data_IF_713186758954
#
_entry.id   IF_713186758954
#
_cell.length_a   1.000
_cell.length_b   1.000
_cell.length_c   1.000
_cell.angle_alpha   90.00
_cell.angle_beta   90.00
_cell.angle_gamma   90.00
#
_symmetry.space_group_name_H-M   'P 1'
#
loop_
_entity.id
_entity.type
_entity.pdbx_description
1 polymer ?
#
# COMPACT_ATOMS: atom_id res chain seq x y z
N UNK A 1 29.64 18.20 21.54
CA UNK A 1 29.56 16.83 20.59
C UNK A 1 30.39 17.13 18.92
N UNK A 2 31.74 16.46 18.94
CA UNK A 2 32.40 16.69 18.13
C UNK A 2 31.62 16.07 16.59
N UNK A 3 31.10 17.04 15.79
CA UNK A 3 30.48 16.13 14.60
C UNK A 3 31.33 15.75 13.89
N UNK A 4 31.68 14.08 14.16
CA UNK A 4 32.71 13.40 12.83
C UNK A 4 32.27 13.90 11.28
N UNK A 5 33.24 14.20 10.52
CA UNK A 5 33.27 14.88 9.84
C UNK A 5 33.42 13.83 8.45
N UNK A 6 32.14 12.97 8.91
CA UNK A 6 32.21 11.62 7.51
C UNK A 6 31.11 12.03 6.68
N UNK A 7 31.19 12.18 5.18
CA UNK A 7 30.98 12.46 4.41
C UNK A 7 29.78 10.80 4.05
N UNK A 8 28.59 11.23 4.63
CA UNK A 8 27.45 9.86 4.04
C UNK A 8 27.20 9.52 2.86
N UNK A 9 27.40 8.46 2.03
CA UNK A 9 27.35 8.32 0.51
C UNK A 9 25.30 8.69 0.10
N UNK A 10 24.95 8.57 0.72
CA UNK A 10 23.30 8.98 1.06
C UNK A 10 22.22 7.69 1.71
N UNK A 11 21.17 7.05 1.68
CA UNK A 11 20.49 6.38 2.64
C UNK A 11 20.35 4.84 1.99
N UNK A 12 20.38 4.18 3.49
CA UNK A 12 20.18 2.34 2.26
C UNK A 12 19.09 2.34 3.14
N UNK A 13 18.21 1.57 2.77
CA UNK A 13 17.03 0.86 3.41
C UNK A 13 16.35 -0.33 3.59
N UNK A 14 16.06 -0.53 4.58
CA UNK A 14 15.37 -1.81 4.74
C UNK A 14 13.63 -1.64 4.89
N UNK A 15 13.34 -2.38 3.79
CA UNK A 15 11.52 -2.41 4.03
C UNK A 15 11.08 -3.57 4.85
N UNK A 16 10.30 -3.73 5.45
CA UNK A 16 9.73 -4.48 6.67
C UNK A 16 8.38 -4.79 6.30
N UNK A 17 7.64 -6.12 5.99
CA UNK A 17 6.28 -5.85 5.57
C UNK A 17 6.12 -5.26 4.19
N UNK A 18 7.21 -6.06 3.32
CA UNK A 18 7.39 -5.49 2.38
C UNK A 18 6.26 -5.66 0.85
N UNK A 19 5.72 -6.81 1.58
CA UNK A 19 5.05 -7.24 0.47
C UNK A 19 5.93 -7.36 -1.25
N UNK A 20 4.74 -6.91 -2.22
CA UNK A 20 5.20 -6.92 -3.76
C UNK A 20 6.11 -6.04 -3.63
N UNK A 21 6.74 -5.25 -3.19
CA UNK A 21 7.72 -3.69 -3.05
C UNK A 21 7.36 -2.88 -3.55
N UNK A 22 5.61 -1.88 -2.98
CA UNK A 22 5.33 -0.87 -3.59
C UNK A 22 6.19 -0.08 -2.77
N UNK A 23 6.35 0.11 -2.03
CA UNK A 23 7.83 1.06 -1.01
C UNK A 23 8.82 1.19 -1.25
N UNK A 24 9.18 -0.16 -1.46
CA UNK A 24 10.32 -0.24 -2.05
C UNK A 24 10.87 0.08 -3.47
N UNK A 25 9.95 0.04 -4.48
CA UNK A 25 10.04 0.68 -5.50
C UNK A 25 10.10 2.42 -5.40
N UNK A 26 9.36 2.70 -4.75
CA UNK A 26 9.42 4.19 -4.65
C UNK A 26 10.88 4.82 -3.99
N UNK A 27 11.02 3.97 -3.07
CA UNK A 27 11.90 4.60 -2.00
C UNK A 27 13.10 4.21 -3.17
N UNK A 28 13.38 3.28 -3.95
CA UNK A 28 14.52 3.52 -5.20
C UNK A 28 14.41 3.86 -6.39
N UNK A 29 13.33 4.21 -6.71
CA UNK A 29 12.78 5.63 -7.73
C UNK A 29 13.50 6.99 -7.40
N UNK A 30 12.84 7.08 -6.67
CA UNK A 30 13.37 8.41 -5.23
C UNK A 30 15.10 8.41 -5.07
N UNK A 31 15.55 7.18 -5.74
CA UNK A 31 17.43 7.37 -5.39
C UNK A 31 18.11 6.69 -3.49
N UNK A 32 16.81 6.29 -3.06
CA UNK A 32 17.45 5.50 -1.51
C UNK A 32 17.66 3.94 -1.96
N UNK A 33 18.64 3.50 -1.94
CA UNK A 33 19.45 2.16 -2.05
C UNK A 33 18.65 1.43 -1.35
N UNK A 34 17.81 0.67 -1.63
CA UNK A 34 17.23 -0.54 -0.88
C UNK A 34 17.66 -1.81 -1.00
N UNK A 35 18.11 -2.52 0.00
CA UNK A 35 18.92 -3.50 -0.15
C UNK A 35 18.17 -4.62 0.28
N UNK A 36 17.19 -5.10 1.07
CA UNK A 36 16.26 -6.15 1.25
C UNK A 36 15.24 -5.30 1.64
N UNK A 37 13.88 -6.73 1.65
CA UNK A 37 12.39 -6.45 1.58
C UNK A 37 12.38 -7.78 2.73
N UNK A 38 11.90 -7.56 3.49
CA UNK A 38 11.53 -8.65 4.79
C UNK A 38 9.94 -8.82 4.87
N UNK A 39 9.31 -10.18 4.76
CA UNK A 39 8.04 -10.49 5.02
C UNK A 39 8.14 -12.08 4.84
N UNK A 40 7.03 -12.14 5.78
CA UNK A 40 6.12 -13.62 5.94
C UNK A 40 5.74 -14.16 4.57
N UNK A 41 4.71 -13.69 4.17
CA UNK A 41 3.95 -13.98 2.59
C UNK A 41 5.09 -14.25 1.59
N UNK A 42 5.45 -16.07 2.04
CA UNK A 42 6.70 -16.32 0.23
C UNK A 42 6.12 -16.00 -0.71
N UNK A 43 4.84 -16.07 -1.17
CA UNK A 43 4.14 -15.72 -2.86
C UNK A 43 4.43 -14.71 -3.09
N UNK A 44 4.71 -13.25 -2.40
CA UNK A 44 5.38 -12.28 -2.78
C UNK A 44 7.16 -12.24 -3.26
N UNK A 45 7.44 -12.99 -2.97
CA UNK A 45 9.31 -13.05 -3.23
C UNK A 45 9.52 -12.75 -4.67
N UNK A 46 8.81 -13.46 -5.75
CA UNK A 46 8.58 -13.42 -6.83
C UNK A 46 8.81 -12.47 -7.61
N UNK A 47 7.69 -11.60 -7.23
CA UNK A 47 6.79 -10.49 -7.40
C UNK A 47 8.05 -9.27 -6.80
N UNK A 48 8.53 -9.81 -5.95
CA UNK A 48 9.47 -8.31 -4.95
C UNK A 48 10.93 -8.55 -5.96
N UNK A 49 11.51 -9.28 -5.88
CA UNK A 49 12.91 -9.44 -6.43
C UNK A 49 12.41 -9.19 -7.95
N UNK A 50 11.65 -9.43 -8.73
CA UNK A 50 11.53 -9.35 -10.21
C UNK A 50 11.65 -8.18 -10.46
N UNK A 51 11.33 -7.17 -9.87
CA UNK A 51 10.66 -5.76 -9.90
C UNK A 51 11.64 -4.71 -9.39
N UNK A 52 12.09 -4.68 -8.23
CA UNK A 52 12.58 -4.13 -7.02
C UNK A 52 14.28 -4.51 -7.10
N UNK A 53 14.60 -5.47 -7.86
CA UNK A 53 16.45 -5.44 -7.74
C UNK A 53 17.15 -5.73 -6.34
N UNK A 54 16.07 -6.03 -5.48
CA UNK A 54 16.84 -5.93 -4.09
C UNK A 54 16.15 -7.78 -3.70
N UNK A 55 17.30 -8.01 -2.66
CA UNK A 55 16.95 -9.10 -1.74
C UNK A 55 15.53 -9.21 -1.20
N UNK A 56 14.77 -10.23 -1.51
CA UNK A 56 13.65 -10.40 -0.44
C UNK A 56 14.19 -11.85 0.58
N UNK A 57 13.58 -11.50 1.77
CA UNK A 57 13.71 -12.43 3.02
C UNK A 57 12.32 -13.21 3.51
N UNK A 58 11.77 -14.31 3.26
CA UNK A 58 11.41 -14.78 3.66
C UNK A 58 11.03 -15.40 5.43
N UNK A 59 10.58 -14.22 6.04
CA UNK A 59 10.76 -14.55 7.58
C UNK A 59 9.76 -13.87 8.53
N UNK A 60 9.46 -14.41 9.25
CA UNK A 60 8.77 -14.02 10.26
C UNK A 60 9.30 -12.53 11.03
N UNK A 61 8.62 -11.30 11.07
CA UNK A 61 9.31 -10.18 11.71
C UNK A 61 9.57 -10.54 13.52
N UNK A 62 9.29 -11.63 13.84
CA UNK A 62 9.12 -11.79 15.10
C UNK A 62 10.38 -12.73 15.39
N UNK A 63 10.78 -13.63 14.35
CA UNK A 63 12.17 -14.23 14.43
C UNK A 63 13.25 -13.31 14.00
N UNK A 64 13.24 -12.25 13.30
CA UNK A 64 14.30 -11.62 12.50
C UNK A 64 14.69 -10.73 13.69
N UNK A 65 16.36 -11.07 13.96
CA UNK A 65 17.52 -10.07 14.97
C UNK A 65 17.85 -9.19 14.24
N UNK A 66 18.56 -8.63 15.49
CA UNK A 66 19.73 -7.03 15.22
C UNK A 66 20.44 -7.52 14.67
N UNK A 67 20.82 -8.74 14.53
CA UNK A 67 22.39 -9.62 13.73
C UNK A 67 21.61 -9.71 12.00
N UNK A 68 20.08 -10.25 12.21
CA UNK A 68 20.11 -10.48 10.62
C UNK A 68 20.26 -9.00 9.87
N UNK A 69 19.89 -7.71 10.62
CA UNK A 69 19.88 -6.81 9.74
C UNK A 69 20.83 -6.11 10.02
N UNK A 70 22.17 -6.44 10.57
CA UNK A 70 23.52 -5.62 10.78
C UNK A 70 24.57 -6.70 9.17
N UNK A 71 24.08 -7.99 9.71
CA UNK A 71 24.93 -8.82 8.08
C UNK A 71 23.80 -7.71 6.64
N UNK A 72 22.91 -7.58 6.72
CA UNK A 72 22.77 -6.75 5.52
C UNK A 72 22.94 -5.32 4.85
N UNK A 73 23.60 -4.63 6.02
CA UNK A 73 24.10 -3.85 6.32
C UNK A 73 25.87 -3.23 6.38
N UNK A 74 26.38 -4.35 6.32
CA UNK A 74 27.67 -4.56 5.77
C UNK A 74 28.00 -3.88 4.76
N UNK A 75 29.15 -3.40 4.65
CA UNK A 75 29.53 -2.42 3.16
C UNK A 75 28.69 -1.26 3.05
N UNK A 76 27.66 -1.03 4.09
CA UNK A 76 27.00 0.34 3.75
C UNK A 76 27.40 1.22 4.64
N UNK A 77 28.46 1.25 5.63
CA UNK A 77 28.94 2.14 7.07
C UNK A 77 28.93 3.27 6.56
N UNK A 78 29.17 3.95 5.70
CA UNK A 78 29.21 5.50 4.98
C UNK A 78 27.67 5.77 4.29
N UNK A 79 26.66 4.86 4.43
CA UNK A 79 25.04 5.46 4.45
C UNK A 79 24.34 5.97 5.73
N UNK A 80 23.44 6.41 5.70
CA UNK A 80 22.45 6.72 6.44
C UNK A 80 21.48 5.59 6.52
N UNK A 81 20.99 4.86 7.67
CA UNK A 81 20.08 3.77 7.63
C UNK A 81 18.65 3.86 8.25
N UNK A 82 17.70 4.17 6.86
CA UNK A 82 16.25 4.05 7.22
C UNK A 82 15.73 2.36 7.36
N UNK A 83 15.17 2.52 8.53
CA UNK A 83 14.40 1.19 8.89
C UNK A 83 12.81 1.47 8.25
N UNK A 84 12.58 1.04 6.93
CA UNK A 84 11.33 1.36 6.67
C UNK A 84 9.80 0.38 6.88
N UNK A 85 8.82 0.19 7.07
CA UNK A 85 7.80 -0.26 7.11
C UNK A 85 6.27 -0.67 7.43
N UNK A 86 5.63 -1.21 6.81
CA UNK A 86 4.09 -0.84 6.92
C UNK A 86 3.47 -2.20 7.40
N UNK A 87 3.57 -2.23 9.06
CA UNK A 87 2.69 -3.29 9.99
C UNK A 87 1.23 -3.53 9.45
N UNK A 88 0.94 -4.46 9.41
CA UNK A 88 -0.38 -4.98 8.93
C UNK A 88 -1.44 -5.06 10.43
N UNK A 89 -2.63 -4.29 9.90
CA UNK A 89 -3.41 -3.84 10.97
C UNK A 89 -4.45 -4.69 10.71
N UNK A 90 -4.12 -6.21 10.95
CA UNK A 90 -5.58 -7.16 10.56
C UNK A 90 -6.25 -7.78 11.09
N UNK A 91 -5.74 -7.61 12.37
CA UNK A 91 -6.60 -7.61 14.13
C UNK A 91 -8.08 -7.38 14.11
N UNK A 92 -8.97 -6.17 13.14
CA UNK A 92 -9.95 -5.84 13.27
C UNK A 92 -10.81 -5.80 12.05
N UNK A 93 -10.64 -7.02 11.39
CA UNK A 93 -11.96 -7.40 10.71
C UNK A 93 -12.99 -7.63 11.83
N UNK A 94 -14.16 -6.73 11.95
CA UNK A 94 -15.57 -6.56 12.31
C UNK A 94 -16.33 -7.92 12.78
N UNK A 95 -15.78 -9.25 12.39
CA UNK A 95 -16.16 -10.66 12.03
C UNK A 95 -16.02 -11.56 13.20
N UNK A 96 -14.68 -11.69 14.30
CA UNK A 96 -14.00 -12.04 15.38
C UNK A 96 -14.08 -11.48 16.34
N UNK A 97 -15.04 -11.47 16.89
CA UNK A 97 -15.55 -10.71 18.44
C UNK A 97 -15.31 -12.08 19.28
N UNK A 98 -15.23 -13.26 19.10
CA UNK A 98 -14.60 -14.34 20.04
C UNK A 98 -13.51 -14.90 20.56
N UNK A 99 -12.27 -13.88 20.29
CA UNK A 99 -11.29 -14.78 20.84
C UNK A 99 -10.51 -13.54 21.51
N UNK A 100 -10.45 -13.48 22.85
CA UNK A 100 -9.56 -12.59 23.58
C UNK A 100 -8.68 -13.33 23.88
N UNK A 101 -7.75 -14.22 22.93
CA UNK A 101 -6.14 -14.92 23.12
C UNK A 101 -5.19 -13.32 22.31
N UNK A 102 -4.43 -13.31 23.12
CA UNK A 102 -3.74 -11.71 22.63
C UNK A 102 -3.22 -12.50 21.22
N UNK A 103 -4.01 -11.70 20.59
CA UNK A 103 -3.47 -11.99 19.11
C UNK A 103 -2.29 -12.03 18.77
N UNK A 104 -1.18 -12.68 18.49
CA UNK A 104 0.30 -12.68 17.52
C UNK A 104 0.45 -11.84 17.09
N UNK A 105 -0.60 -11.27 16.04
CA UNK A 105 -0.36 -9.57 15.41
C UNK A 105 -0.63 -8.50 15.73
N UNK A 106 -1.20 -8.34 17.06
CA UNK A 106 -0.97 -7.51 17.76
C UNK A 106 0.47 -7.22 17.77
N UNK A 107 1.54 -7.85 17.58
CA UNK A 107 3.13 -7.91 18.29
C UNK A 107 3.35 -7.22 17.37
N UNK A 108 3.03 -7.41 16.22
CA UNK A 108 3.72 -6.84 14.74
C UNK A 108 4.36 -5.47 14.65
N UNK A 109 3.53 -4.12 15.39
CA UNK A 109 4.42 -2.87 15.49
C UNK A 109 5.36 -2.76 16.86
N UNK A 110 4.82 -3.70 17.42
CA UNK A 110 5.97 -4.19 18.77
C UNK A 110 7.10 -4.63 18.62
N UNK A 111 7.17 -5.82 17.51
CA UNK A 111 8.42 -6.14 16.60
C UNK A 111 9.07 -5.00 15.86
N UNK A 112 8.55 -4.34 15.15
CA UNK A 112 8.73 -3.28 14.33
C UNK A 112 9.90 -2.13 15.53
N UNK A 113 9.07 -1.64 16.75
CA UNK A 113 9.68 -0.72 17.68
C UNK A 113 10.74 -1.46 18.19
N UNK A 114 11.24 -2.97 18.55
CA UNK A 114 12.28 -3.92 19.13
C UNK A 114 13.11 -3.55 18.14
N UNK A 115 12.98 -3.87 16.61
CA UNK A 115 13.94 -3.56 15.49
C UNK A 115 14.75 -2.36 15.75
N UNK A 116 13.52 -1.11 15.90
CA UNK A 116 13.91 -0.16 16.24
C UNK A 116 15.12 0.46 17.21
N UNK A 117 14.77 -0.23 18.42
CA UNK A 117 15.23 -0.25 19.60
C UNK A 117 16.89 -0.90 19.73
N UNK A 118 17.04 -2.17 18.80
CA UNK A 118 17.67 -3.19 18.50
C UNK A 118 19.08 -2.72 17.50
N UNK A 119 18.38 -2.12 16.63
CA UNK A 119 19.39 -1.45 15.62
C UNK A 119 19.81 0.01 15.43
N UNK A 120 18.93 0.70 16.12
CA UNK A 120 18.81 2.10 15.85
C UNK A 120 19.39 2.90 14.72
N UNK A 121 18.11 2.68 13.72
CA UNK A 121 18.14 3.48 12.69
C UNK A 121 18.19 5.17 12.54
N UNK A 122 19.08 5.52 11.56
CA UNK A 122 18.99 7.09 11.34
C UNK A 122 17.61 7.81 11.04
N UNK A 123 17.13 7.39 10.31
CA UNK A 123 15.71 7.22 10.03
C UNK A 123 14.55 5.98 10.28
N UNK A 124 13.41 6.43 10.28
CA UNK A 124 12.36 5.33 10.70
C UNK A 124 10.82 6.06 9.62
N UNK A 125 10.80 4.99 9.08
CA UNK A 125 9.15 4.93 8.32
C UNK A 125 8.03 4.07 8.95
N UNK A 126 7.43 4.40 9.10
CA UNK A 126 5.94 3.82 9.05
C UNK A 126 4.61 3.94 8.50
N UNK A 127 4.14 3.18 7.68
CA UNK A 127 2.56 3.35 7.38
C UNK A 127 1.99 2.88 7.96
N UNK A 128 0.65 3.27 7.75
CA UNK A 128 -0.47 2.43 8.47
C UNK A 128 -2.09 2.85 8.17
N UNK A 129 -3.15 2.44 8.43
CA UNK A 129 -4.65 3.06 8.66
C UNK A 129 -5.00 4.07 9.89
N UNK A 130 -5.89 4.84 8.95
CA UNK A 130 -5.97 6.28 9.89
C UNK A 130 -5.96 5.66 11.12
N UNK A 131 -6.94 4.84 11.70
CA UNK A 131 -7.33 4.53 12.81
C UNK A 131 -6.32 4.06 13.53
N UNK A 132 -5.37 3.92 13.26
CA UNK A 132 -4.28 2.72 14.30
C UNK A 132 -4.14 3.86 15.75
N UNK A 133 -4.44 4.72 16.04
CA UNK A 133 -4.60 5.98 16.96
C UNK A 133 -5.61 5.47 17.91
N UNK A 134 -6.88 5.00 17.23
CA UNK A 134 -7.63 5.00 17.83
C UNK A 134 -7.99 3.31 18.32
N UNK A 135 -7.84 2.52 17.40
CA UNK A 135 -7.85 1.42 17.62
C UNK A 135 -6.93 0.46 18.50
N UNK A 136 -5.41 1.15 18.58
CA UNK A 136 -4.87 0.47 19.37
C UNK A 136 -3.70 1.41 20.15
N UNK A 137 -4.56 2.26 20.96
CA UNK A 137 -3.94 3.49 21.41
C UNK A 137 -2.48 3.25 22.58
N UNK A 138 -2.93 1.89 23.46
CA UNK A 138 -1.62 1.15 23.81
C UNK A 138 -0.34 1.09 23.26
N UNK A 139 -0.70 0.29 21.95
CA UNK A 139 0.66 -0.32 21.26
C UNK A 139 1.08 0.89 20.23
N UNK A 140 -0.13 1.92 20.29
CA UNK A 140 0.64 2.91 19.25
C UNK A 140 1.52 3.75 20.44
N UNK A 141 0.92 4.04 21.29
CA UNK A 141 1.68 5.05 22.44
C UNK A 141 3.41 4.27 22.81
N UNK A 142 3.26 3.14 23.37
CA UNK A 142 4.65 2.65 23.42
C UNK A 142 5.62 2.42 22.47
N UNK A 143 5.28 2.50 21.18
CA UNK A 143 5.68 2.40 19.40
C UNK A 143 6.36 4.36 19.38
N UNK A 144 5.29 5.59 19.96
CA UNK A 144 5.87 6.42 19.76
C UNK A 144 6.77 6.56 20.81
N UNK A 145 6.51 6.50 22.27
CA UNK A 145 7.50 6.51 23.65
C UNK A 145 8.74 5.85 23.22
N UNK A 146 8.85 4.73 22.34
CA UNK A 146 10.01 3.92 22.23
C UNK A 146 11.05 5.15 21.28
N UNK A 147 10.53 6.32 20.28
CA UNK A 147 11.31 6.55 19.22
C UNK A 147 11.74 8.18 19.85
N UNK A 148 10.85 8.63 20.95
CA UNK A 148 10.88 9.95 21.67
C UNK A 148 12.03 9.38 23.17
N UNK A 149 12.18 8.31 23.35
CA UNK A 149 13.38 8.12 24.41
C UNK A 149 14.77 7.43 23.68
N UNK A 150 14.58 7.23 22.40
CA UNK A 150 15.63 7.23 21.48
C UNK A 150 16.06 8.55 21.33
N UNK A 151 15.66 9.71 21.28
CA UNK A 151 15.61 10.89 20.84
C UNK A 151 15.67 11.37 19.18
N UNK A 152 14.44 10.41 18.77
CA UNK A 152 13.97 11.24 17.87
C UNK A 152 13.28 12.09 17.21
N UNK A 153 13.00 12.65 16.75
CA UNK A 153 12.66 13.53 15.74
C UNK A 153 11.43 13.16 15.29
N UNK A 154 10.01 13.35 15.95
CA UNK A 154 8.91 12.48 15.23
C UNK A 154 7.84 13.12 14.46
N UNK A 155 7.49 13.22 13.04
CA UNK A 155 6.05 13.33 12.79
C UNK A 155 5.09 12.66 12.19
N UNK A 156 3.74 12.73 12.57
CA UNK A 156 2.84 11.87 12.33
C UNK A 156 1.41 12.72 11.58
N UNK A 157 0.73 12.46 10.72
CA UNK A 157 -0.17 12.56 10.37
C UNK A 157 -1.29 11.42 9.57
N UNK A 158 -2.26 11.56 8.97
CA UNK A 158 -3.14 11.11 8.23
C UNK A 158 -3.07 11.63 6.69
N UNK A 159 -2.28 11.42 5.67
CA UNK A 159 -2.66 11.81 3.90
C UNK A 159 -3.47 10.82 3.32
N UNK A 160 -3.51 11.59 2.54
CA UNK A 160 -4.48 11.16 0.92
C UNK A 160 -3.38 10.99 0.02
N UNK A 161 -3.40 9.62 -0.44
CA UNK A 161 -2.84 9.57 -1.84
C UNK A 161 -2.51 9.92 -2.54
N UNK A 162 -4.16 10.75 -3.43
CA UNK A 162 -3.97 11.44 -4.56
C UNK A 162 -3.24 13.01 -4.15
N UNK A 163 -2.84 13.28 -3.41
CA UNK A 163 -2.29 14.43 -3.08
C UNK A 163 -0.65 14.01 -3.46
N UNK A 164 -0.28 12.73 -3.95
CA UNK A 164 1.15 12.60 -4.35
C UNK A 164 1.53 12.06 -5.75
N UNK A 165 0.20 12.58 -6.52
CA UNK A 165 0.50 11.87 -7.70
C UNK A 165 0.00 10.34 -8.33
N UNK A 166 -1.06 9.98 -7.53
CA UNK A 166 -1.54 8.97 -7.16
C UNK A 166 -2.74 9.28 -7.38
N UNK A 167 -3.56 8.38 -8.67
CA UNK A 167 -4.77 8.69 -8.88
C UNK A 167 -6.02 7.48 -8.34
N UNK A 168 -5.80 7.86 -7.32
CA UNK A 168 -6.84 7.07 -6.18
C UNK A 168 -6.63 8.01 -4.58
N UNK A 169 -7.96 8.06 -4.38
CA UNK A 169 -8.32 8.05 -2.97
C UNK A 169 -7.95 7.34 -1.65
N UNK A 170 -7.05 7.68 -1.31
CA UNK A 170 -6.62 6.32 -0.20
C UNK A 170 -5.62 7.00 0.80
N UNK A 171 -6.22 6.95 1.98
CA UNK A 171 -5.97 7.74 3.43
C UNK A 171 -4.98 6.74 3.96
N UNK A 172 -4.18 7.32 4.39
CA UNK A 172 -2.72 6.54 5.07
C UNK A 172 -2.57 7.33 6.15
N UNK A 173 -2.22 6.73 7.86
CA UNK A 173 -1.54 6.85 8.56
C UNK A 173 0.07 6.78 8.20
N UNK A 174 0.93 8.13 7.89
CA UNK A 174 2.11 7.99 7.87
C UNK A 174 3.04 8.81 9.00
N UNK A 175 4.13 7.61 9.53
CA UNK A 175 5.02 8.43 10.39
C UNK A 175 6.73 8.02 9.78
N UNK A 176 7.40 9.81 9.72
CA UNK A 176 8.49 10.15 9.88
C UNK A 176 9.07 10.65 11.27
N UNK A 177 10.59 9.41 11.60
CA UNK A 177 11.22 9.81 12.17
C UNK A 177 12.92 10.29 12.08
N UNK A 178 13.45 10.66 12.34
CA UNK A 178 15.13 11.17 12.07
C UNK A 178 15.74 11.62 13.68
N UNK A 179 16.97 11.05 13.93
CA UNK A 179 17.68 11.44 14.77
C UNK A 179 18.82 12.45 14.32
N UNK A 180 18.82 12.93 13.07
CA UNK A 180 19.77 13.64 12.80
C UNK A 180 19.24 15.45 12.75
N UNK A 181 17.83 15.76 12.54
CA UNK A 181 17.21 16.82 12.53
C UNK A 181 16.05 16.73 12.68
N UNK A 182 15.36 17.88 12.78
CA UNK A 182 13.86 17.75 12.99
C UNK A 182 12.92 17.66 12.22
N UNK A 183 12.64 16.45 12.23
CA UNK A 183 11.52 15.98 10.97
C UNK A 183 10.32 17.23 10.68
N UNK A 184 10.19 16.93 9.62
CA UNK A 184 8.56 17.65 9.20
C UNK A 184 8.05 16.31 8.10
N UNK A 185 6.56 16.42 7.75
CA UNK A 185 5.90 15.88 7.20
C UNK A 185 6.17 16.05 5.78
N UNK A 186 6.00 15.03 4.52
CA UNK A 186 5.70 15.95 3.21
C UNK A 186 5.04 17.05 2.99
N UNK A 187 5.35 17.59 1.82
CA UNK A 187 4.32 18.21 1.46
C UNK A 187 3.76 18.01 0.18
N UNK A 188 1.92 18.35 0.25
CA UNK A 188 1.33 18.21 -1.03
C UNK A 188 2.04 18.56 -2.21
N UNK A 189 2.13 17.36 -2.98
CA UNK A 189 2.80 17.75 -4.36
C UNK A 189 1.69 18.37 -5.83
N UNK A 190 0.24 17.60 -5.59
CA UNK A 190 -0.73 18.15 -6.34
C UNK A 190 -1.31 19.53 -5.07
N UNK A 191 -1.45 20.79 -5.42
CA UNK A 191 -2.01 21.85 -4.62
C UNK A 191 -3.21 22.51 -4.69
N UNK A 192 -3.18 22.30 -6.12
CA UNK A 192 -4.76 22.42 -6.81
C UNK A 192 -5.42 21.39 -6.89
N UNK A 193 -6.89 21.06 -7.49
CA UNK A 193 -7.84 20.40 -7.43
C UNK A 193 -7.82 19.38 -8.31
N UNK A 194 -6.68 19.63 -8.92
CA UNK A 194 -6.04 18.88 -10.35
C UNK A 194 -5.64 17.31 -9.98
N UNK A 195 -6.17 16.84 -9.65
CA UNK A 195 -5.73 15.10 -9.42
C UNK A 195 -5.93 14.17 -10.49
N UNK A 196 -4.76 13.23 -10.81
CA UNK A 196 -4.80 12.62 -11.85
C UNK A 196 -6.28 11.22 -11.77
N UNK A 197 -6.69 11.34 -12.61
CA UNK A 197 -8.51 10.51 -12.57
C UNK A 197 -7.94 9.15 -13.15
N UNK A 198 -9.00 8.14 -12.82
CA UNK A 198 -8.97 6.97 -13.48
C UNK A 198 -8.91 7.34 -15.35
N UNK A 199 -8.99 8.05 -16.00
CA UNK A 199 -9.17 8.61 -17.17
C UNK A 199 -7.98 8.51 -17.79
N UNK A 200 -6.77 9.42 -17.05
CA UNK A 200 -5.89 9.88 -17.26
C UNK A 200 -4.67 8.72 -16.70
N UNK A 201 -5.30 7.42 -16.38
CA UNK A 201 -4.43 6.44 -15.85
C UNK A 201 -4.56 5.14 -16.95
N UNK A 202 -6.39 4.77 -17.19
CA UNK A 202 -6.46 3.50 -17.54
C UNK A 202 -7.09 3.24 -18.70
N UNK A 203 -7.62 4.87 -19.35
CA UNK A 203 -8.32 4.97 -20.66
C UNK A 203 -8.04 4.43 -21.69
N UNK A 204 -6.42 4.62 -22.02
CA UNK A 204 -5.39 3.65 -23.40
C UNK A 204 -5.12 2.26 -22.95
N UNK A 205 -5.83 1.98 -21.99
CA UNK A 205 -5.53 -0.08 -21.84
C UNK A 205 -6.37 -0.55 -23.23
N UNK A 206 -6.04 -1.61 -23.91
CA UNK A 206 -6.87 -2.01 -24.40
C UNK A 206 -8.13 -3.13 -23.88
N UNK A 207 -9.37 -3.25 -24.93
CA UNK A 207 -10.59 -3.69 -24.16
C UNK A 207 -10.13 -5.35 -23.92
N UNK A 208 -10.79 -5.76 -22.93
CA UNK A 208 -11.07 -6.50 -22.65
C UNK A 208 -12.37 -7.57 -22.32
N UNK A 209 -12.84 -8.55 -21.63
CA UNK A 209 -14.15 -9.18 -21.68
C UNK A 209 -13.95 -9.79 -20.01
N UNK A 210 -15.17 -9.83 -19.30
CA UNK A 210 -15.15 -10.69 -17.69
C UNK A 210 -14.12 -12.03 -18.04
N UNK A 211 -13.40 -12.81 -17.56
CA UNK A 211 -12.45 -13.96 -17.73
C UNK A 211 -11.31 -13.68 -18.81
N UNK A 212 -11.45 -12.66 -19.60
CA UNK A 212 -10.11 -12.32 -20.81
C UNK A 212 -8.77 -12.01 -20.16
N UNK A 213 -7.69 -12.55 -20.72
CA UNK A 213 -6.85 -11.82 -20.22
C UNK A 213 -5.98 -11.68 -22.00
N UNK A 214 -5.56 -10.58 -21.52
CA UNK A 214 -4.88 -9.44 -23.07
C UNK A 214 -3.53 -10.38 -23.54
N UNK A 215 -3.50 -10.57 -24.79
CA UNK A 215 -2.26 -11.34 -25.27
C UNK A 215 -0.96 -11.11 -25.38
N UNK A 216 -0.97 -9.39 -25.04
CA UNK A 216 0.28 -8.62 -24.93
C UNK A 216 0.78 -7.58 -23.72
N UNK A 217 -0.51 -7.28 -23.46
CA UNK A 217 -0.32 -6.70 -22.13
C UNK A 217 -0.06 -7.32 -20.74
N UNK A 218 0.37 -7.34 -20.27
CA UNK A 218 1.11 -7.83 -18.74
C UNK A 218 0.36 -7.89 -17.22
N UNK A 219 -0.36 -8.81 -17.11
CA UNK A 219 -1.06 -9.04 -16.02
C UNK A 219 -2.69 -7.80 -16.64
N UNK A 220 -2.76 -7.61 -17.55
CA UNK A 220 -4.38 -7.32 -17.98
C UNK A 220 -5.01 -8.41 -18.08
N UNK A 221 -5.78 -9.10 -16.97
CA UNK A 221 -6.93 -9.79 -17.12
C UNK A 221 -8.12 -9.34 -16.32
N UNK A 222 -9.09 -10.09 -16.20
CA UNK A 222 -10.59 -9.73 -15.71
C UNK A 222 -10.66 -11.20 -15.15
N UNK A 223 -11.57 -10.69 -13.97
CA UNK A 223 -11.93 -11.92 -13.58
C UNK A 223 -13.59 -12.41 -14.23
N UNK A 224 -13.67 -14.01 -14.51
CA UNK A 224 -14.92 -14.25 -14.78
C UNK A 224 -15.57 -13.75 -13.45
N UNK A 225 -17.20 -13.28 -14.48
CA UNK A 225 -18.48 -12.90 -13.65
C UNK A 225 -19.22 -14.25 -13.86
N UNK A 226 -20.58 -14.31 -12.50
CA UNK A 226 -21.52 -14.81 -12.71
C UNK A 226 -22.71 -14.16 -13.72
N UNK A 227 -23.58 -14.89 -13.97
CA UNK A 227 -24.62 -14.21 -15.05
C UNK A 227 -25.09 -13.10 -14.18
N UNK A 228 -25.88 -12.93 -13.38
CA UNK A 228 -25.75 -12.38 -12.25
C UNK A 228 -25.26 -11.20 -12.49
N UNK A 229 -23.83 -10.82 -11.81
CA UNK A 229 -23.12 -9.87 -11.83
C UNK A 229 -22.94 -9.35 -13.10
N UNK A 230 -22.60 -9.78 -14.53
CA UNK A 230 -23.15 -9.37 -15.83
C UNK A 230 -24.44 -8.44 -15.59
N UNK A 231 -25.90 -9.10 -15.38
CA UNK A 231 -27.15 -8.04 -15.61
C UNK A 231 -27.37 -7.53 -14.51
N UNK A 232 -25.82 -7.60 -13.37
CA UNK A 232 -26.34 -5.94 -12.58
C UNK A 232 -25.29 -4.96 -13.45
N UNK A 233 -24.13 -5.61 -14.26
CA UNK A 233 -23.57 -4.59 -14.52
C UNK A 233 -23.98 -4.00 -15.79
N UNK A 234 -24.75 -4.44 -16.60
CA UNK A 234 -25.67 -4.02 -17.79
C UNK A 234 -26.69 -2.86 -17.04
N UNK A 235 -27.80 -3.43 -15.68
CA UNK A 235 -28.28 -2.41 -15.19
C UNK A 235 -27.74 -1.20 -14.48
N UNK A 236 -26.51 -1.36 -14.58
CA UNK A 236 -24.91 0.05 -13.18
C UNK A 236 -24.80 0.70 -14.91
N UNK A 237 -25.36 2.12 -14.36
CA UNK A 237 -25.18 2.94 -15.84
C UNK A 237 -23.31 3.27 -15.69
N UNK A 238 -22.96 3.58 -16.70
CA UNK A 238 -21.69 3.94 -17.38
C UNK A 238 -21.18 5.01 -16.28
N UNK A 239 -19.78 5.28 -16.48
CA UNK A 239 -19.15 6.55 -15.92
C UNK A 239 -19.59 6.68 -14.16
N UNK A 240 -19.36 6.08 -13.24
CA UNK A 240 -19.88 6.01 -11.36
C UNK A 240 -20.95 5.74 -11.33
N UNK A 241 -21.81 4.92 -12.29
CA UNK A 241 -23.47 4.27 -11.46
C UNK A 241 -22.72 3.07 -10.57
N UNK A 242 -23.88 3.27 -9.62
CA UNK A 242 -23.85 2.29 -8.67
C UNK A 242 -25.32 1.05 -9.31
N UNK A 243 -25.45 0.18 -7.40
CA UNK A 243 -26.18 -0.66 -7.83
C UNK A 243 -27.69 0.16 -7.18
N UNK A 244 -27.27 1.73 -6.79
CA UNK A 244 -28.99 2.44 -6.05
C UNK A 244 -29.40 3.16 -7.99
N UNK A 245 -28.93 2.67 -8.85
CA UNK A 245 -29.60 2.97 -10.23
C UNK A 245 -30.24 1.78 -10.36
N UNK A 246 -30.31 0.47 -10.32
CA UNK A 246 -30.80 -0.39 -10.56
C UNK A 246 -32.06 -0.31 -10.98
N UNK A 247 -33.33 -0.98 -11.93
CA UNK A 247 -34.84 -0.62 -11.79
C UNK A 247 -35.08 -2.28 -10.94
N UNK A 248 -34.25 -3.40 -11.93
CA UNK A 248 -34.89 -5.17 -10.81
C UNK A 248 -34.39 -5.06 -9.73
N UNK A 249 -35.61 -5.54 -9.28
CA UNK A 249 -34.96 -5.35 -7.30
C UNK A 249 -34.48 -7.03 -7.25
N UNK A 250 -34.67 -8.00 -8.08
CA UNK A 250 -34.02 -9.12 -8.18
C UNK A 250 -32.58 -9.11 -8.54
N UNK A 251 -32.06 -7.89 -8.80
CA UNK A 251 -30.56 -8.15 -8.93
C UNK A 251 -30.16 -7.35 -8.02
N UNK A 252 -30.54 -6.90 -6.71
CA UNK A 252 -30.39 -6.28 -5.44
C UNK A 252 -29.81 -7.47 -4.87
N UNK A 253 -28.72 -7.93 -4.35
CA UNK A 253 -28.34 -9.52 -3.38
C UNK A 253 -29.47 -9.16 -2.06
N UNK A 254 -29.73 -10.23 -1.50
CA UNK A 254 -30.33 -10.06 0.22
C UNK A 254 -30.17 -9.94 1.02
N UNK A 255 -29.01 -10.02 0.98
CA UNK A 255 -27.69 -8.93 2.04
C UNK A 255 -28.50 -7.39 2.05
N UNK A 256 -28.42 -6.77 0.92
CA UNK A 256 -28.50 -5.78 0.85
C UNK A 256 -29.85 -5.00 0.33
N UNK A 257 -30.98 -5.67 0.29
CA UNK A 257 -32.41 -5.19 0.52
C UNK A 257 -32.74 -5.03 2.19
N UNK A 258 -33.55 -3.54 2.09
CA UNK A 258 -33.61 -2.87 3.49
C UNK A 258 -32.36 -1.84 4.11
N UNK A 259 -31.25 -1.97 3.18
CA UNK A 259 -29.83 -1.09 3.84
C UNK A 259 -29.45 0.04 3.19
N UNK A 260 -29.41 0.76 3.76
CA UNK A 260 -28.52 1.84 3.25
C UNK A 260 -27.15 1.94 3.04
N UNK A 261 -26.46 1.47 3.87
CA UNK A 261 -25.31 0.68 3.93
C UNK A 261 -24.78 0.14 2.60
N UNK A 262 -23.48 0.28 2.26
CA UNK A 262 -22.34 -0.38 1.67
C UNK A 262 -22.89 0.25 0.22
N UNK A 263 -22.92 1.35 0.03
CA UNK A 263 -23.07 2.16 -0.84
C UNK A 263 -21.96 2.05 -2.14
N UNK A 264 -20.70 1.51 -1.65
CA UNK A 264 -19.65 1.41 -2.70
C UNK A 264 -19.82 -0.01 -3.54
N UNK A 265 -20.41 -1.04 -2.98
CA UNK A 265 -20.60 -2.35 -3.53
C UNK A 265 -21.15 -2.20 -4.71
N UNK A 266 -21.00 -3.25 -5.93
CA UNK A 266 -22.14 -3.22 -7.42
C UNK A 266 -21.35 -1.96 -8.08
N UNK A 267 -20.92 -0.79 -7.81
CA UNK A 267 -19.97 0.46 -8.31
C UNK A 267 -19.29 0.34 -9.07
N UNK A 268 -19.35 1.03 -10.43
CA UNK A 268 -18.35 1.56 -11.41
C UNK A 268 -17.74 2.66 -11.34
N UNK A 269 -16.19 2.56 -10.94
CA UNK A 269 -15.59 3.56 -11.42
C UNK A 269 -15.92 5.05 -12.27
N UNK A 270 -15.84 5.88 -11.91
CA UNK A 270 -15.76 7.55 -12.88
C UNK A 270 -14.67 8.17 -13.30
N UNK A 271 -14.73 8.17 -14.56
CA UNK A 271 -13.51 8.53 -15.35
C UNK A 271 -12.61 9.97 -14.82
N UNK A 272 -13.57 10.87 -14.83
CA UNK A 272 -13.53 11.95 -14.26
C UNK A 272 -12.63 11.98 -13.08
N UNK A 273 -12.61 11.21 -12.25
CA UNK A 273 -12.39 11.03 -10.45
C UNK A 273 -10.79 10.10 -10.54
N UNK A 274 -10.22 10.75 -9.51
CA UNK A 274 -9.76 9.67 -8.68
C UNK A 274 -10.22 8.60 -8.47
N UNK A 275 -9.71 7.01 -8.73
CA UNK A 275 -10.72 5.90 -7.83
C UNK A 275 -10.81 5.60 -6.24
N UNK A 276 -11.68 5.64 -6.18
CA UNK A 276 -11.76 4.80 -4.87
C UNK A 276 -10.69 4.18 -4.05
N UNK A 277 -10.58 3.51 -2.92
CA UNK A 277 -9.04 2.99 -2.55
C UNK A 277 -9.44 1.25 -3.09
N UNK A 278 -8.42 1.06 -3.59
CA UNK A 278 -8.17 -0.49 -4.13
C UNK A 278 -7.88 -1.18 -3.37
N UNK A 279 -8.26 -2.28 -3.17
CA UNK A 279 -8.81 -3.22 -1.58
C UNK A 279 -7.61 -4.51 -2.40
N UNK A 280 -7.86 -5.20 -1.48
CA UNK A 280 -7.26 -6.74 -1.90
C UNK A 280 -8.09 -7.64 -2.35
N UNK A 281 -9.48 -7.15 -2.92
CA UNK A 281 -10.27 -7.62 -3.49
C UNK A 281 -11.38 -6.94 -4.65
N UNK A 282 -10.29 -6.30 -5.32
CA UNK A 282 -10.97 -5.10 -6.14
C UNK A 282 -11.11 -5.97 -7.84
N UNK A 283 -10.62 -7.01 -7.42
CA UNK A 283 -10.81 -7.62 -9.46
C UNK A 283 -12.10 -8.26 -9.37
N UNK A 284 -12.65 -8.17 -8.38
CA UNK A 284 -14.32 -8.77 -7.50
C UNK A 284 -15.07 -7.03 -7.74
N UNK A 285 -16.55 -7.72 -8.74
CA UNK A 285 -17.36 -6.81 -8.90
C UNK A 285 -18.02 -6.28 -7.83
N UNK A 286 -18.67 -7.28 -6.62
CA UNK A 286 -18.93 -6.91 -5.53
C UNK A 286 -18.29 -6.48 -4.40
N UNK A 287 -17.45 -6.25 -4.33
CA UNK A 287 -16.52 -5.59 -3.22
C UNK A 287 -16.15 -4.45 -2.75
N UNK A 288 -16.96 -3.58 -3.67
CA UNK A 288 -16.77 -2.31 -3.99
C UNK A 288 -17.05 -1.22 -5.29
N UNK A 289 -16.84 -0.29 -5.37
CA UNK A 289 -16.42 0.36 -6.97
C UNK A 289 -15.67 0.12 -7.33
N UNK A 290 -15.97 -1.08 -8.10
CA UNK A 290 -14.32 -1.60 -8.50
C UNK A 290 -14.97 -2.35 -9.93
N UNK A 291 -16.05 -1.86 -10.81
CA UNK A 291 -16.72 -2.38 -12.25
C UNK A 291 -15.96 -1.08 -12.94
N UNK A 292 -15.32 -1.90 -14.08
CA UNK A 292 -14.69 -0.61 -15.10
C UNK A 292 -15.85 0.42 -15.58
N UNK A 293 -15.64 1.67 -15.87
CA UNK A 293 -16.27 2.55 -16.44
C UNK A 293 -17.30 2.37 -17.30
N UNK A 294 -16.85 1.54 -18.52
CA UNK A 294 -17.44 1.41 -19.49
C UNK A 294 -18.04 -0.06 -20.14
N UNK A 295 -16.94 -1.12 -19.29
CA UNK A 295 -17.22 -2.28 -19.92
C UNK A 295 -17.70 -3.08 -19.04
N UNK A 296 -18.47 -4.08 -19.15
CA UNK A 296 -19.46 -5.04 -18.25
C UNK A 296 -18.37 -6.11 -17.79
N UNK A 297 -17.42 -5.47 -17.02
CA UNK A 297 -16.22 -6.74 -16.08
C UNK A 297 -15.99 -5.78 -14.49
N UNK A 298 -15.27 -6.58 -13.75
CA UNK A 298 -14.57 -5.38 -12.81
C UNK A 298 -13.35 -5.05 -13.00
N UNK A 299 -12.26 -4.44 -12.63
CA UNK A 299 -10.75 -3.87 -13.00
C UNK A 299 -10.12 -5.56 -13.32
N UNK A 300 -9.40 -4.94 -14.30
CA UNK A 300 -8.26 -6.20 -14.30
C UNK A 300 -7.24 -5.89 -13.28
N UNK A 301 -5.65 -6.25 -13.20
CA UNK A 301 -4.85 -6.33 -12.59
C UNK A 301 -4.45 -5.41 -12.60
N UNK A 302 -4.31 -5.26 -13.84
CA UNK A 302 -3.47 -3.93 -14.68
C UNK A 302 -3.58 -2.86 -14.57
N UNK A 303 -5.21 -2.56 -14.51
CA UNK A 303 -6.16 -1.34 -13.90
C UNK A 303 -5.57 -1.37 -12.53
N UNK A 304 -6.16 -2.29 -11.71
CA UNK A 304 -5.78 -2.14 -9.87
C UNK A 304 -4.37 -1.55 -10.16
N UNK A 305 -3.64 -2.00 -10.64
CA UNK A 305 -1.58 -1.79 -10.38
C UNK A 305 -1.43 -0.15 -11.10
N UNK A 306 -2.21 0.15 -11.79
CA UNK A 306 -1.58 1.39 -12.50
C UNK A 306 -2.42 2.80 -11.72
N UNK A 307 -4.01 2.11 -11.05
CA UNK A 307 -4.56 2.81 -10.08
C UNK A 307 -4.16 2.84 -8.49
N UNK A 308 -3.26 2.15 -8.36
CA UNK A 308 -1.96 2.19 -6.88
C UNK A 308 -0.55 2.91 -7.57
N UNK A 309 -0.92 3.24 -8.73
CA UNK A 309 0.63 3.80 -9.79
C UNK A 309 1.77 3.24 -9.30
N UNK A 310 1.53 1.80 -9.80
CA UNK A 310 2.70 0.87 -9.99
C UNK A 310 3.49 1.46 -11.58
N UNK A 311 4.27 1.23 -11.45
CA UNK A 311 5.09 1.40 -13.32
C UNK A 311 4.78 0.51 -14.09
N UNK A 312 4.76 0.75 -15.48
CA UNK A 312 3.65 -0.17 -16.33
C UNK A 312 4.25 -1.28 -16.68
N UNK A 313 5.21 -1.38 -16.85
CA UNK A 313 6.40 -2.54 -16.61
C UNK A 313 6.35 -3.34 -15.69
N UNK A 314 5.73 -3.12 -14.13
CA UNK A 314 5.81 -3.83 -12.97
C UNK A 314 5.19 -4.90 -13.01
N UNK A 315 5.19 -6.57 -12.64
CA UNK A 315 5.28 -7.20 -13.20
C UNK A 315 4.61 -8.58 -11.77
N UNK A 316 3.44 -8.27 -11.74
CA UNK A 316 2.73 -9.38 -10.76
C UNK A 316 2.38 -10.97 -10.79
N UNK A 317 3.16 -11.51 -10.15
CA UNK A 317 3.57 -13.38 -10.36
C UNK A 317 2.11 -13.60 -9.11
N UNK A 318 1.53 -14.92 -9.50
CA UNK A 318 0.54 -15.92 -8.37
C UNK A 318 -0.62 -15.84 -9.00
N UNK A 319 -1.96 -16.52 -8.49
CA UNK A 319 -3.18 -16.57 -8.72
C UNK A 319 -3.93 -15.10 -8.46
N UNK A 320 -4.83 -15.16 -9.23
CA UNK A 320 -6.11 -14.12 -8.93
C UNK A 320 -5.90 -13.30 -7.20
N UNK A 321 -5.84 -14.18 -6.71
CA UNK A 321 -6.58 -14.15 -5.02
C UNK A 321 -4.81 -13.41 -4.19
N UNK A 322 -3.52 -13.83 -4.82
CA UNK A 322 -2.29 -13.14 -4.50
C UNK A 322 -1.60 -12.02 -5.36
N UNK A 323 -2.35 -11.78 -6.75
CA UNK A 323 -2.11 -10.69 -7.20
C UNK A 323 -2.98 -9.42 -6.65
N UNK A 324 -4.14 -10.00 -6.21
CA UNK A 324 -4.73 -8.82 -5.45
C UNK A 324 -4.66 -8.33 -4.61
N UNK A 325 -3.99 -9.36 -3.14
CA UNK A 325 -3.09 -8.82 -1.84
C UNK A 325 -2.21 -8.17 -2.21
N UNK A 326 -0.94 -8.84 -3.31
CA UNK A 326 -0.22 -7.46 -3.51
C UNK A 326 -0.36 -6.22 -4.13
N UNK A 327 -1.25 -5.90 -4.56
CA UNK A 327 -1.74 -4.85 -4.85
C UNK A 327 -2.46 -3.77 -4.46
N UNK A 328 -3.58 -4.48 -3.91
CA UNK A 328 -4.55 -4.06 -2.85
C UNK A 328 -3.54 -3.24 -1.14
N UNK A 329 -2.89 -4.55 -1.11
CA UNK A 329 -2.11 -4.28 0.57
C UNK A 329 -1.33 -3.12 0.04
N UNK A 330 -0.58 -3.13 -1.18
CA UNK A 330 0.65 -1.82 -1.19
C UNK A 330 0.79 -0.52 -1.20
N UNK A 331 1.66 -0.28 -0.42
CA UNK A 331 2.17 1.83 -0.45
C UNK A 331 2.24 1.88 -1.66
N UNK A 332 1.12 3.09 -2.35
CA UNK A 332 1.58 3.56 -3.83
C UNK A 332 2.78 4.09 -3.75
N UNK A 333 3.60 3.34 -4.84
CA UNK A 333 5.20 3.35 -5.60
C UNK A 333 5.34 5.20 -5.69
N UNK A 334 4.19 6.18 -6.16
CA UNK A 334 4.57 7.35 -6.41
C UNK A 334 4.24 7.79 -4.63
N UNK A 335 3.76 7.52 -4.28
CA UNK A 335 3.77 8.05 -2.98
C UNK A 335 5.09 8.04 -1.99
N UNK A 336 5.47 6.94 -2.29
CA UNK A 336 6.61 6.38 -1.65
C UNK A 336 8.27 7.15 -2.06
N UNK A 337 7.55 7.27 -3.39
CA UNK A 337 8.72 8.25 -4.14
C UNK A 337 9.06 9.49 -3.96
N UNK A 338 7.92 10.16 -3.22
CA UNK A 338 7.78 11.38 -2.35
C UNK A 338 8.34 11.36 -1.21
N UNK A 339 7.88 10.52 -0.61
CA UNK A 339 8.45 10.03 0.62
C UNK A 339 10.36 9.91 0.53
N UNK A 340 10.54 9.11 -0.02
CA UNK A 340 12.09 9.03 -0.45
C UNK A 340 12.79 10.55 -0.61
N UNK A 341 12.32 11.18 -1.63
CA UNK A 341 12.99 12.54 -1.70
C UNK A 341 12.61 13.63 -0.59
N UNK A 342 11.58 12.90 0.45
CA UNK A 342 11.90 14.07 1.37
C UNK A 342 12.77 13.68 2.17
N UNK A 343 13.34 12.65 2.75
CA UNK A 343 14.04 12.01 3.36
C UNK A 343 15.37 12.43 3.20
N UNK A 344 15.53 12.06 1.73
CA UNK A 344 16.79 12.44 1.33
C UNK A 344 17.39 14.40 1.22
N UNK A 345 16.46 15.30 1.78
CA UNK A 345 16.28 16.50 2.37
C UNK A 345 17.09 16.54 3.48
N UNK A 346 17.13 15.54 4.36
CA UNK A 346 17.52 15.56 6.12
C UNK A 346 19.24 15.05 5.64
N UNK A 347 19.15 14.31 4.86
CA UNK A 347 20.97 14.15 4.69
C UNK A 347 21.80 15.20 4.14
N UNK A 348 23.00 15.30 4.30
CA UNK A 348 23.88 16.28 3.96
C UNK A 348 25.18 15.86 3.74
#
# INVERSE_FOLDING_TARGET
MIKDNKKYKGIVAIDLFAGAGGLSRGLHDAGINVIAGIDIDHTAQKTYEYNNKSKFITKDIGQVTSKDIFELLEGYEDYYYLLAGCAPCQAFSTRNHKQKEVDERRSLLLQFKRLIEETNPDFVFMENVPGIRKREPHVYQEFEDALNTNKYSVQADVVNTKFFEVPQERKRFVLFASKHNEMTLPEHIIKDDKFLTVKDTIYNLPKINAGEEHPKVTNHSASSLAEINIKRLEQTPHDGGSRFDWTDEDLVPPCHKGVKGFGNSYGRLAWGKPAPTITTKFYTYSSGRHGHPEQNRAMSFKEGALLQSFPNDYVFFGSSAVKGRQIGNAVPPKMAYHFGKHFLKFIR
#
